data_IF_091509880447
#
_entry.id   IF_091509880447
#
_cell.length_a   1.000
_cell.length_b   1.000
_cell.length_c   1.000
_cell.angle_alpha   90.00
_cell.angle_beta   90.00
_cell.angle_gamma   90.00
#
_symmetry.space_group_name_H-M   'P 1'
#
loop_
_entity.id
_entity.type
_entity.pdbx_description
1 polymer ?
#
# COMPACT_ATOMS: atom_id res chain seq x y z
N UNK A 1 2.36 -2.37 -13.60
CA UNK A 1 2.21 -1.95 -12.20
C UNK A 1 3.20 -2.07 -11.25
N UNK A 2 3.47 -1.45 -10.34
CA UNK A 2 4.45 -0.98 -9.85
C UNK A 2 4.07 -1.31 -8.23
N UNK A 3 4.84 -2.90 -7.53
CA UNK A 3 4.40 -2.77 -6.23
C UNK A 3 5.23 -3.18 -4.89
N UNK A 4 4.61 -3.02 -3.74
CA UNK A 4 5.60 -2.79 -2.93
C UNK A 4 4.77 -3.71 -1.81
N UNK A 5 5.38 -4.65 -0.64
CA UNK A 5 5.10 -5.44 0.04
C UNK A 5 5.46 -4.70 1.57
N UNK A 6 4.05 -4.48 2.31
CA UNK A 6 3.83 -3.53 3.44
C UNK A 6 4.19 -4.12 4.31
N UNK A 7 4.13 -5.16 4.15
CA UNK A 7 3.79 -6.23 5.78
C UNK A 7 3.69 -7.97 4.75
N UNK A 8 4.83 -8.32 4.49
CA UNK A 8 4.93 -9.72 3.99
C UNK A 8 4.36 -10.72 5.10
N UNK A 9 3.31 -11.96 5.04
CA UNK A 9 2.59 -12.74 5.94
C UNK A 9 2.65 -12.00 7.23
N UNK A 10 2.04 -10.67 7.14
CA UNK A 10 2.08 -10.60 8.68
C UNK A 10 0.73 -10.26 8.87
N UNK A 11 -0.26 -10.00 7.88
CA UNK A 11 -2.17 -10.21 8.05
C UNK A 11 -2.35 -11.41 8.83
N UNK A 12 -3.00 -11.09 10.00
CA UNK A 12 -3.60 -12.12 10.91
C UNK A 12 -5.12 -11.60 11.44
N UNK A 13 -5.73 -12.64 11.95
CA UNK A 13 -7.13 -12.43 12.34
C UNK A 13 -7.28 -11.80 13.13
N UNK A 14 -6.13 -11.23 14.57
CA UNK A 14 -6.57 -10.23 14.98
C UNK A 14 -6.30 -9.00 14.63
N UNK A 15 -5.28 -8.60 13.79
CA UNK A 15 -5.17 -7.28 12.84
C UNK A 15 -5.87 -6.93 11.48
N UNK A 16 -6.60 -7.90 11.29
CA UNK A 16 -7.32 -7.43 9.94
C UNK A 16 -8.13 -6.49 10.58
N UNK A 17 -8.73 -6.13 11.42
CA UNK A 17 -9.96 -5.17 11.34
C UNK A 17 -9.31 -3.53 11.72
N UNK A 18 -8.03 -3.85 12.09
CA UNK A 18 -7.35 -2.71 11.63
C UNK A 18 -6.52 -1.87 10.69
N UNK A 19 -6.00 -2.91 9.78
CA UNK A 19 -5.13 -2.98 8.79
C UNK A 19 -6.48 -2.55 7.72
N UNK A 20 -7.75 -3.13 8.02
CA UNK A 20 -9.11 -2.95 6.84
C UNK A 20 -9.30 -1.44 7.17
N UNK A 21 -9.63 -1.04 8.81
CA UNK A 21 -9.68 0.16 8.53
C UNK A 21 -8.92 1.52 8.20
N UNK A 22 -6.99 1.06 8.40
CA UNK A 22 -6.07 1.71 7.87
C UNK A 22 -6.26 1.82 6.07
N UNK A 23 -6.58 0.77 5.67
CA UNK A 23 -6.93 0.68 4.27
C UNK A 23 -7.61 1.36 3.84
N UNK A 24 -8.84 1.48 3.95
CA UNK A 24 -10.25 2.11 3.77
C UNK A 24 -10.51 3.47 3.57
N UNK A 25 -9.63 4.18 5.06
CA UNK A 25 -9.36 5.50 5.21
C UNK A 25 -8.11 6.00 3.99
N UNK A 26 -7.47 5.38 3.96
CA UNK A 26 -6.23 5.54 2.77
C UNK A 26 -6.80 5.60 1.53
N UNK A 27 -7.55 4.43 1.19
CA UNK A 27 -7.72 4.46 -0.56
C UNK A 27 -9.40 5.52 -0.54
N UNK A 28 -9.75 6.25 0.76
CA UNK A 28 -10.90 6.94 0.36
C UNK A 28 -10.17 7.87 -0.49
N UNK A 29 -9.01 8.61 -0.21
CA UNK A 29 -8.42 9.66 -1.13
C UNK A 29 -7.81 9.67 -2.22
N UNK A 30 -7.94 10.51 -3.08
CA UNK A 30 -7.61 10.40 -4.73
C UNK A 30 -5.99 10.00 -4.48
N UNK A 31 -5.29 9.38 -5.41
CA UNK A 31 -3.61 8.82 -5.50
C UNK A 31 -3.88 7.89 -6.36
N UNK A 32 -2.60 8.01 -6.56
CA UNK A 32 -1.93 7.05 -8.11
C UNK A 32 -1.75 6.00 -6.94
N UNK A 33 -1.98 5.06 -6.26
CA UNK A 33 -1.80 3.76 -5.74
C UNK A 33 -3.06 3.55 -4.46
N UNK A 34 -3.15 2.35 -4.73
CA UNK A 34 -4.20 1.83 -3.46
C UNK A 34 -3.69 0.75 -2.90
N UNK A 35 -4.11 0.46 -1.12
CA UNK A 35 -3.40 -0.61 -0.25
C UNK A 35 -4.41 -2.08 -0.20
N UNK A 36 -3.77 -3.01 -0.33
CA UNK A 36 -4.94 -4.16 -0.26
C UNK A 36 -4.07 -5.22 0.29
N UNK A 37 -5.25 -6.49 1.05
CA UNK A 37 -4.64 -7.34 1.29
C UNK A 37 -4.35 -8.65 0.90
N UNK A 38 -3.86 -9.48 0.67
CA UNK A 38 -3.73 -10.28 -0.44
C UNK A 38 -3.99 -12.00 0.70
N UNK A 39 -5.04 -12.37 0.51
CA UNK A 39 -5.64 -13.42 1.38
C UNK A 39 -4.69 -14.74 1.59
N UNK A 40 -4.32 -14.45 0.13
CA UNK A 40 -3.42 -16.04 -0.14
C UNK A 40 -2.18 -16.32 0.38
N UNK A 41 -1.50 -15.36 0.79
CA UNK A 41 -0.58 -14.71 1.24
C UNK A 41 -0.45 -14.10 2.62
N UNK A 42 -1.44 -13.79 2.87
CA UNK A 42 -1.84 -12.72 4.21
C UNK A 42 -0.49 -11.47 4.19
N UNK A 43 -0.21 -11.04 3.13
CA UNK A 43 0.53 -9.55 3.00
C UNK A 43 -0.08 -8.54 2.86
N UNK A 44 0.35 -7.46 3.14
CA UNK A 44 -0.15 -5.81 2.86
C UNK A 44 0.66 -5.22 1.65
N UNK A 45 -0.13 -4.95 0.33
CA UNK A 45 0.30 -4.59 -0.86
C UNK A 45 0.17 -2.71 -0.89
N UNK A 46 0.59 -2.50 -1.44
CA UNK A 46 0.29 -0.96 -2.40
C UNK A 46 0.43 -1.16 -3.68
N UNK A 47 -0.11 -1.23 -4.67
CA UNK A 47 -0.20 -1.40 -6.07
C UNK A 47 -0.49 0.14 -6.56
N UNK A 48 0.32 0.28 -7.41
CA UNK A 48 0.45 1.45 -8.02
C UNK A 48 0.48 1.30 -9.37
N UNK A 49 -0.76 2.07 -10.31
CA UNK A 49 -0.64 1.19 -12.27
C UNK A 49 -0.07 2.64 -12.94
N UNK A 50 1.04 2.33 -13.55
CA UNK A 50 1.77 2.91 -14.55
C UNK A 50 0.83 2.86 -15.90
N UNK A 51 -0.16 4.11 -15.90
CA UNK A 51 -0.92 3.99 -17.34
C UNK A 51 -0.36 4.99 -18.38
N UNK A 52 0.10 4.23 -19.35
CA UNK A 52 0.99 5.33 -20.45
C UNK A 52 0.06 5.20 -21.56
N UNK A 53 0.08 6.20 -22.50
CA UNK A 53 -0.62 5.47 -23.83
C UNK A 53 0.56 5.26 -24.67
N UNK A 54 -0.59 4.68 -25.74
CA UNK A 54 0.68 4.33 -27.60
C UNK A 54 1.60 3.15 -26.69
N UNK A 55 1.73 2.22 -25.75
CA UNK A 55 3.27 1.45 -25.32
C UNK A 55 3.95 2.70 -25.35
N UNK A 56 4.12 3.49 -25.28
CA UNK A 56 5.56 4.15 -24.74
C UNK A 56 5.87 3.69 -23.46
N UNK A 57 6.90 4.70 -23.28
CA UNK A 57 7.83 4.11 -22.16
C UNK A 57 8.27 5.63 -21.60
N UNK A 58 7.63 6.03 -20.39
CA UNK A 58 7.16 7.68 -19.95
C UNK A 58 8.17 7.40 -18.96
N UNK A 59 9.22 8.02 -18.98
CA UNK A 59 10.01 7.94 -17.63
C UNK A 59 10.25 8.72 -16.40
N UNK A 60 9.58 10.10 -16.76
CA UNK A 60 9.03 11.56 -16.37
C UNK A 60 7.91 10.50 -15.77
N UNK A 61 6.80 10.28 -16.19
CA UNK A 61 5.53 9.45 -15.28
C UNK A 61 5.83 8.30 -14.15
N UNK A 62 6.98 7.39 -14.31
CA UNK A 62 7.61 6.51 -13.48
C UNK A 62 8.14 7.38 -12.22
N UNK A 63 8.82 8.02 -12.60
CA UNK A 63 9.59 8.68 -11.59
C UNK A 63 8.38 9.42 -10.41
N UNK A 64 7.57 10.50 -11.24
CA UNK A 64 6.56 10.80 -10.33
C UNK A 64 5.47 10.02 -9.56
N UNK A 65 5.51 9.00 -10.35
CA UNK A 65 4.29 7.49 -9.51
C UNK A 65 5.16 7.38 -8.16
N UNK A 66 6.97 6.90 -8.50
CA UNK A 66 7.56 6.39 -7.70
C UNK A 66 8.15 7.42 -6.68
N UNK A 67 7.87 8.30 -6.84
CA UNK A 67 8.59 9.75 -5.94
C UNK A 67 7.08 9.82 -4.88
N UNK A 68 6.07 9.46 -5.09
CA UNK A 68 4.30 10.08 -4.78
C UNK A 68 4.64 8.41 -3.42
N UNK A 69 5.16 7.03 -4.05
CA UNK A 69 5.03 5.96 -3.01
C UNK A 69 6.37 6.60 -1.70
N UNK A 70 7.43 7.37 -2.48
CA UNK A 70 8.75 7.59 -1.74
C UNK A 70 8.71 8.41 -0.39
N UNK A 71 7.29 9.34 -0.90
CA UNK A 71 6.92 10.95 -0.15
C UNK A 71 5.64 9.95 1.16
N UNK A 72 5.20 9.10 0.85
CA UNK A 72 4.15 8.47 1.57
C UNK A 72 4.22 7.47 2.76
N UNK A 73 5.46 6.66 2.32
CA UNK A 73 6.08 5.48 3.14
C UNK A 73 6.48 5.88 4.41
N UNK A 74 6.90 7.25 4.43
CA UNK A 74 7.55 7.34 5.46
C UNK A 74 6.41 8.07 6.58
N UNK A 75 5.61 8.98 6.45
CA UNK A 75 4.15 9.49 7.00
C UNK A 75 3.41 8.17 7.50
N UNK A 76 3.36 6.96 6.80
CA UNK A 76 2.49 6.02 7.27
C UNK A 76 3.22 5.34 8.18
N UNK A 77 4.33 5.21 7.92
CA UNK A 77 5.03 3.52 8.65
C UNK A 77 4.96 3.58 10.60
N UNK A 78 4.03 4.82 10.85
CA UNK A 78 3.91 5.07 12.37
C UNK A 78 2.33 3.96 12.28
N UNK A 79 1.47 4.15 11.56
CA UNK A 79 0.08 3.87 11.50
C UNK A 79 0.21 2.37 11.45
N UNK A 80 1.09 2.26 10.01
CA UNK A 80 1.36 0.80 9.76
C UNK A 80 1.59 -0.31 10.75
N UNK A 81 2.67 0.48 11.53
CA UNK A 81 3.14 -0.16 12.63
C UNK A 81 1.72 -0.79 13.88
N UNK A 82 0.97 0.48 14.54
CA UNK A 82 0.60 0.00 15.07
C UNK A 82 -1.05 -0.86 14.48
N UNK A 83 -1.14 -0.81 13.30
CA UNK A 83 -1.88 -1.63 12.74
C UNK A 83 -1.66 -2.92 12.74
N UNK A 84 -0.17 -3.33 12.37
CA UNK A 84 0.14 -4.90 12.22
C UNK A 84 0.41 -5.18 13.77
N UNK A 85 0.78 -4.30 15.16
CA UNK A 85 0.69 -4.54 16.72
C UNK A 85 -0.86 -4.56 17.16
N UNK A 86 -2.04 -4.50 16.30
CA UNK A 86 -2.78 -4.42 16.74
C UNK A 86 -3.14 -6.06 17.39
N UNK A 87 -4.01 -6.06 18.27
CA UNK A 87 -4.25 -7.48 19.10
C UNK A 87 -3.24 -8.43 19.48
N UNK A 88 -2.10 -8.05 19.57
CA UNK A 88 -0.62 -8.65 20.48
C UNK A 88 -0.97 -8.19 21.74
N UNK A 89 -1.26 -8.89 22.95
CA UNK A 89 -1.73 -9.06 23.95
C UNK A 89 -1.82 -10.27 24.30
#
# INVERSE_FOLDING_TARGET
VIRLVLGPEKVTAQNMAALNALINRDNATYKNYKLYIDEQDSSLYLDCVYMCGDDAFEPALMYALMSSIVDYIPESVGELKTAFESGTH
#
